data_IF_868565054465
#
_entry.id   IF_868565054465
#
_cell.length_a   1.000
_cell.length_b   1.000
_cell.length_c   1.000
_cell.angle_alpha   90.00
_cell.angle_beta   90.00
_cell.angle_gamma   90.00
#
_symmetry.space_group_name_H-M   'P 1'
#
loop_
_entity.id
_entity.type
_entity.pdbx_description
1 polymer ?
#
# COMPACT_ATOMS: atom_id res chain seq x y z
N UNK A 1 19.09 10.32 10.80
CA UNK A 1 18.49 9.97 12.19
C UNK A 1 19.78 8.62 12.89
N UNK A 2 20.51 8.86 14.35
CA UNK A 2 21.49 7.56 14.74
C UNK A 2 20.70 6.48 14.54
N UNK A 3 21.08 5.12 14.59
CA UNK A 3 20.28 4.04 14.32
C UNK A 3 19.70 3.91 13.03
N UNK A 4 18.98 4.65 11.67
CA UNK A 4 18.46 4.47 11.31
C UNK A 4 18.75 3.68 9.97
N UNK A 5 19.63 2.73 10.23
CA UNK A 5 20.28 1.34 9.38
C UNK A 5 20.16 -0.17 10.43
N UNK A 6 19.99 0.18 11.85
CA UNK A 6 19.94 -1.10 12.39
C UNK A 6 19.25 -2.21 12.11
N UNK A 7 18.14 -1.79 11.62
CA UNK A 7 16.96 -2.88 11.17
C UNK A 7 16.64 -2.68 10.08
N UNK A 8 16.38 -3.91 9.17
CA UNK A 8 15.73 -3.99 8.07
C UNK A 8 14.60 -3.54 7.70
N UNK A 9 13.16 -3.76 9.19
CA UNK A 9 11.91 -3.61 9.10
C UNK A 9 11.67 -1.62 9.39
N UNK A 10 12.27 -1.14 9.65
CA UNK A 10 12.55 0.26 10.48
C UNK A 10 13.59 1.01 10.24
N UNK A 11 13.69 2.11 9.86
CA UNK A 11 14.25 2.97 9.14
C UNK A 11 14.29 3.02 7.57
N UNK A 12 15.62 3.40 7.84
CA UNK A 12 16.40 3.04 6.04
C UNK A 12 15.50 2.24 5.16
N UNK A 13 14.88 2.57 3.74
CA UNK A 13 13.92 1.10 3.37
C UNK A 13 12.83 0.77 3.61
N UNK A 14 12.49 1.37 4.87
CA UNK A 14 11.10 0.58 5.90
C UNK A 14 10.44 2.32 5.76
N UNK A 15 10.45 2.87 4.88
CA UNK A 15 9.68 3.90 5.21
C UNK A 15 7.69 4.09 5.71
N UNK A 16 7.59 3.30 5.18
CA UNK A 16 5.83 2.56 5.00
C UNK A 16 5.15 3.74 4.32
N UNK A 17 5.56 4.52 3.77
CA UNK A 17 4.76 5.17 3.25
C UNK A 17 3.53 6.34 3.42
N UNK A 18 4.25 6.71 5.10
CA UNK A 18 3.72 7.46 5.89
C UNK A 18 4.46 9.00 5.95
N UNK A 19 3.69 10.04 6.83
CA UNK A 19 4.46 10.92 7.19
C UNK A 19 5.17 10.93 8.46
N UNK A 20 5.84 10.44 9.53
CA UNK A 20 6.05 10.33 10.52
C UNK A 20 6.14 11.85 11.59
N UNK A 21 5.50 11.54 12.66
CA UNK A 21 5.51 12.98 13.53
C UNK A 21 6.54 13.00 14.73
N UNK A 22 6.51 11.42 15.09
CA UNK A 22 7.72 11.30 16.29
C UNK A 22 8.86 11.82 15.78
N UNK A 23 9.76 12.51 16.05
CA UNK A 23 10.99 13.06 16.66
C UNK A 23 11.76 11.66 16.93
N UNK A 24 12.82 11.47 16.48
CA UNK A 24 13.81 11.99 15.26
C UNK A 24 13.22 11.92 14.02
N UNK A 25 12.29 11.08 13.31
CA UNK A 25 12.21 10.33 11.84
C UNK A 25 11.24 11.50 11.44
N UNK A 26 10.61 12.33 11.90
CA UNK A 26 9.64 13.64 11.65
C UNK A 26 10.60 14.60 10.94
N UNK A 27 11.49 14.42 10.85
CA UNK A 27 12.69 15.13 9.61
C UNK A 27 12.84 14.90 8.55
N UNK A 28 12.87 13.40 8.24
CA UNK A 28 13.36 13.35 6.98
C UNK A 28 12.46 11.64 6.66
N UNK A 29 11.16 11.07 7.35
CA UNK A 29 10.34 10.11 6.96
C UNK A 29 9.22 10.62 6.57
N UNK A 30 8.95 11.57 5.60
CA UNK A 30 7.77 12.05 5.40
C UNK A 30 7.54 11.31 4.03
N UNK A 31 7.27 10.54 3.48
CA UNK A 31 7.47 9.20 2.43
C UNK A 31 5.97 9.93 1.70
N UNK A 32 4.89 9.84 2.09
CA UNK A 32 3.98 10.19 1.64
C UNK A 32 3.85 11.91 1.03
N UNK A 33 4.39 12.75 1.68
CA UNK A 33 4.48 14.39 1.58
C UNK A 33 5.43 14.08 0.02
N UNK A 34 6.88 13.66 -0.07
CA UNK A 34 7.38 13.31 -0.76
C UNK A 34 7.03 12.52 -1.86
N UNK A 35 6.08 11.35 -2.07
CA UNK A 35 5.18 11.28 -3.55
C UNK A 35 4.49 11.88 -3.91
N UNK A 36 3.27 12.18 -2.78
CA UNK A 36 2.12 13.10 -3.25
C UNK A 36 2.01 14.55 -3.65
N UNK A 37 2.85 15.34 -3.02
CA UNK A 37 3.11 16.80 -3.23
C UNK A 37 4.45 17.12 -3.70
N UNK A 38 5.45 16.21 -4.05
CA UNK A 38 6.50 16.42 -4.78
C UNK A 38 6.84 16.06 -6.02
N UNK A 39 7.00 14.41 -5.94
CA UNK A 39 7.39 13.09 -6.97
C UNK A 39 6.30 13.44 -8.06
N UNK A 40 5.06 13.21 -7.31
CA UNK A 40 3.99 13.15 -8.55
C UNK A 40 3.98 14.00 -9.51
N UNK A 41 3.53 15.25 -8.47
CA UNK A 41 3.13 16.52 -9.52
C UNK A 41 4.67 16.97 -10.60
N UNK A 42 5.84 16.18 -9.93
CA UNK A 42 6.98 16.55 -10.92
C UNK A 42 7.22 16.05 -12.12
N UNK A 43 7.03 14.65 -11.58
CA UNK A 43 6.77 13.76 -12.83
C UNK A 43 5.73 14.15 -13.64
N UNK A 44 4.23 14.43 -13.46
CA UNK A 44 3.38 14.69 -14.42
C UNK A 44 3.59 16.09 -15.56
N UNK A 45 4.44 16.83 -14.26
CA UNK A 45 4.66 18.10 -15.54
C UNK A 45 5.80 17.91 -16.53
N UNK A 46 6.83 17.30 -16.03
CA UNK A 46 7.81 16.79 -16.68
C UNK A 46 7.61 16.14 -17.66
N UNK A 47 6.57 15.08 -17.95
CA UNK A 47 6.30 13.81 -19.08
C UNK A 47 4.96 14.54 -19.18
N UNK A 48 4.24 15.17 -19.13
CA UNK A 48 2.37 15.24 -19.69
C UNK A 48 1.75 14.51 -18.96
N UNK A 49 1.56 13.44 -18.15
CA UNK A 49 1.03 12.69 -17.70
C UNK A 49 -0.33 13.01 -16.64
N UNK A 50 -1.42 12.76 -17.66
CA UNK A 50 -2.42 13.47 -17.22
C UNK A 50 -3.25 12.21 -16.00
N UNK A 51 -3.31 11.18 -16.90
CA UNK A 51 -3.88 10.11 -15.77
C UNK A 51 -3.28 8.97 -15.08
N UNK A 52 -2.90 8.53 -13.70
CA UNK A 52 -1.74 7.93 -13.23
C UNK A 52 -2.77 6.44 -11.95
N UNK A 53 -1.86 5.33 -12.44
CA UNK A 53 -1.92 3.80 -11.72
C UNK A 53 -1.19 4.01 -10.93
N UNK A 54 -1.53 3.52 -9.52
CA UNK A 54 -0.84 3.14 -8.25
C UNK A 54 -0.53 1.74 -8.11
N UNK A 55 0.44 1.13 -8.08
CA UNK A 55 0.33 -0.19 -7.69
C UNK A 55 2.21 -0.53 -6.48
N UNK A 56 2.23 -1.47 -6.22
CA UNK A 56 3.34 -1.78 -5.33
C UNK A 56 3.09 -3.10 -4.51
N UNK A 57 4.53 -3.80 -4.22
CA UNK A 57 4.93 -4.75 -3.31
C UNK A 57 5.27 -4.82 -2.13
N UNK A 58 4.22 -5.50 -1.23
CA UNK A 58 4.55 -5.61 0.36
C UNK A 58 4.43 -4.57 1.26
N UNK A 59 5.78 -3.77 1.34
CA UNK A 59 5.27 -2.29 2.28
C UNK A 59 4.96 -1.53 1.07
N UNK A 60 5.20 -1.65 -0.36
CA UNK A 60 4.51 -0.78 -1.26
C UNK A 60 3.70 -1.38 -1.80
N UNK A 61 2.78 -2.46 -1.48
CA UNK A 61 1.65 -2.39 -1.99
C UNK A 61 0.41 -2.05 -0.44
N UNK A 62 1.15 -2.13 0.12
CA UNK A 62 0.59 -1.12 1.31
C UNK A 62 0.79 0.32 1.35
N UNK A 63 1.55 0.67 1.03
CA UNK A 63 1.43 2.49 0.21
C UNK A 63 1.09 2.31 -0.66
N UNK A 64 0.70 1.78 -1.68
CA UNK A 64 -0.07 1.78 -2.85
C UNK A 64 -1.63 2.17 -2.74
N UNK A 65 -1.83 0.95 -1.45
CA UNK A 65 -3.76 1.09 -1.30
C UNK A 65 -3.76 2.08 -0.40
N UNK A 66 -2.53 2.38 0.90
CA UNK A 66 -3.23 3.39 1.86
C UNK A 66 -3.17 5.09 1.14
N UNK A 67 -2.24 4.97 0.40
CA UNK A 67 -1.94 6.79 -0.95
C UNK A 67 -3.47 6.88 -1.21
N UNK A 68 -3.18 5.55 -1.98
CA UNK A 68 -4.90 5.60 -3.04
C UNK A 68 -5.97 5.81 -2.31
N UNK A 69 -6.16 5.53 -0.90
CA UNK A 69 -7.86 5.61 -0.25
C UNK A 69 -7.52 7.27 0.35
N UNK A 70 -6.28 7.52 0.45
CA UNK A 70 -6.42 8.93 1.45
C UNK A 70 -5.79 10.35 0.54
N UNK A 71 -5.73 9.67 -0.64
CA UNK A 71 -6.01 10.86 -1.83
C UNK A 71 -7.11 10.74 -2.81
N UNK A 72 -7.94 10.37 -2.46
CA UNK A 72 -9.13 10.15 -3.52
C UNK A 72 -9.14 11.21 -4.99
N UNK A 73 -9.25 10.55 -5.76
CA UNK A 73 -9.37 11.04 -7.51
C UNK A 73 -8.26 11.37 -7.59
N UNK A 74 -6.73 10.81 -6.80
CA UNK A 74 -5.47 11.34 -7.66
C UNK A 74 -4.97 9.78 -8.25
N UNK A 75 -5.28 8.66 -8.53
CA UNK A 75 -4.88 7.41 -8.92
C UNK A 75 -6.32 6.92 -9.68
N UNK A 76 -6.80 6.95 -10.70
CA UNK A 76 -7.74 5.98 -11.93
C UNK A 76 -7.79 4.47 -11.70
N UNK A 77 -6.19 3.89 -11.44
CA UNK A 77 -6.37 2.61 -11.28
C UNK A 77 -5.57 2.18 -10.06
N UNK A 78 -5.91 1.00 -9.40
CA UNK A 78 -5.08 0.58 -8.43
C UNK A 78 -5.13 -1.17 -8.06
N UNK A 79 -3.79 -1.60 -7.56
CA UNK A 79 -3.47 -2.97 -7.54
C UNK A 79 -2.20 -3.06 -6.72
N UNK A 80 -1.89 -4.58 -5.84
CA UNK A 80 -1.35 -4.31 -5.18
C UNK A 80 -0.24 -6.11 -5.66
N UNK A 81 0.76 -6.58 -5.36
CA UNK A 81 1.70 -7.70 -5.02
C UNK A 81 1.89 -7.56 -3.44
N UNK A 82 0.96 -8.93 -2.71
CA UNK A 82 1.21 -9.34 -1.36
C UNK A 82 1.79 -8.00 -0.43
N UNK A 83 0.59 -7.18 -0.31
CA UNK A 83 0.45 -6.42 0.76
C UNK A 83 0.79 -6.34 1.57
N UNK A 84 1.24 -5.57 2.71
CA UNK A 84 0.61 -5.59 3.77
C UNK A 84 -0.59 -4.86 4.34
N UNK A 85 -1.52 -5.42 4.53
CA UNK A 85 -3.15 -5.06 3.90
C UNK A 85 -3.71 -4.43 5.53
N UNK A 86 -3.29 -5.26 6.39
CA UNK A 86 -3.68 -4.89 7.69
C UNK A 86 -2.08 -4.27 8.82
N UNK A 87 -1.52 -3.38 8.65
CA UNK A 87 -0.69 -3.44 9.64
C UNK A 87 -0.60 -2.63 10.55
N UNK A 88 -2.02 -2.54 11.57
CA UNK A 88 -2.43 -1.88 12.46
C UNK A 88 -2.07 -4.01 13.28
N UNK A 89 -2.80 -4.68 12.94
CA UNK A 89 -2.58 -6.30 12.85
C UNK A 89 -1.50 -7.00 13.00
N UNK A 90 -0.15 -6.58 12.40
CA UNK A 90 0.98 -7.17 12.14
C UNK A 90 1.90 -7.04 12.84
N UNK A 91 3.05 -7.32 13.47
CA UNK A 91 4.49 -7.19 13.97
C UNK A 91 5.25 -5.79 13.09
N UNK A 92 5.24 -5.75 12.19
CA UNK A 92 5.74 -4.64 11.17
C UNK A 92 5.52 -3.81 11.08
N UNK A 93 3.84 -3.64 10.92
CA UNK A 93 3.11 -2.27 10.72
C UNK A 93 2.87 -1.84 12.18
N UNK A 94 2.82 -2.58 13.43
CA UNK A 94 3.34 -1.69 14.86
C UNK A 94 4.28 -1.83 15.42
N UNK A 95 5.57 -2.13 15.16
CA UNK A 95 6.84 -1.67 15.18
C UNK A 95 7.20 -0.09 14.49
N UNK A 96 6.58 -0.18 13.22
CA UNK A 96 6.89 0.94 12.18
C UNK A 96 6.07 2.40 12.84
N UNK A 97 4.70 1.66 13.52
CA UNK A 97 3.68 3.17 13.64
C UNK A 97 4.00 3.60 14.82
N UNK A 98 4.61 2.57 15.92
CA UNK A 98 5.15 2.84 17.04
C UNK A 98 6.00 4.04 17.19
N UNK A 99 6.90 3.26 16.30
CA UNK A 99 8.17 4.31 15.79
C UNK A 99 7.95 6.00 15.09
N UNK A 100 7.01 5.45 14.33
CA UNK A 100 6.70 6.76 13.35
C UNK A 100 5.61 8.02 14.04
N UNK A 101 4.52 7.14 14.34
CA UNK A 101 3.49 7.94 14.47
C UNK A 101 3.00 8.03 15.78
N UNK A 102 3.89 6.99 17.12
CA UNK A 102 3.55 6.99 18.61
C UNK A 102 2.75 5.79 18.74
N UNK A 103 2.23 5.86 19.86
CA UNK A 103 1.07 4.81 20.90
C UNK A 103 0.02 4.86 20.28
N UNK A 104 -0.75 5.84 19.98
CA UNK A 104 -2.03 6.16 19.54
C UNK A 104 -2.30 4.89 18.13
N UNK A 105 -2.85 4.06 18.77
CA UNK A 105 -3.25 2.91 18.48
C UNK A 105 -4.39 3.83 16.87
N UNK A 106 -5.63 4.21 18.04
CA UNK A 106 -6.56 5.09 17.00
C UNK A 106 -6.31 5.88 15.58
N UNK A 107 -4.96 6.50 15.77
CA UNK A 107 -4.29 7.34 14.62
C UNK A 107 -3.76 6.92 13.65
N UNK A 108 -3.47 4.87 14.15
CA UNK A 108 -3.11 4.67 13.02
C UNK A 108 -4.07 3.92 11.91
N UNK A 109 -5.23 3.89 12.50
CA UNK A 109 -6.08 3.47 11.30
C UNK A 109 -6.35 4.33 10.03
N UNK A 110 -5.61 5.90 10.38
CA UNK A 110 -5.60 6.55 8.94
C UNK A 110 -4.64 5.80 8.17
N UNK A 111 -3.66 5.10 8.56
CA UNK A 111 -1.98 4.38 7.76
C UNK A 111 -2.67 3.29 7.85
N UNK A 112 -3.81 2.18 7.62
CA UNK A 112 -4.31 1.30 7.61
C UNK A 112 -5.00 0.79 6.52
N UNK A 113 -4.68 0.14 5.17
CA UNK A 113 -5.80 -0.42 3.97
C UNK A 113 -6.72 -0.58 4.33
N UNK A 114 -6.83 -1.47 5.28
CA UNK A 114 -8.38 -2.51 5.40
C UNK A 114 -9.11 -1.39 6.50
N UNK A 115 -8.47 -0.51 7.45
CA UNK A 115 -9.68 0.60 8.29
C UNK A 115 -9.44 1.48 7.60
N UNK A 116 -8.69 1.92 6.52
CA UNK A 116 -9.43 2.89 5.19
C UNK A 116 -10.13 2.69 4.48
N UNK A 117 -10.33 1.42 3.71
CA UNK A 117 -11.56 1.10 2.89
C UNK A 117 -12.95 0.60 4.11
N UNK A 118 -12.98 0.59 5.41
CA UNK A 118 -13.76 0.48 5.95
C UNK A 118 -14.35 1.76 6.63
N UNK A 119 -13.31 2.52 6.61
CA UNK A 119 -14.10 3.51 6.54
C UNK A 119 -14.50 4.53 5.44
N UNK A 120 -14.48 4.36 4.24
CA UNK A 120 -15.22 5.39 2.85
C UNK A 120 -16.78 4.89 2.76
N UNK A 121 -17.04 6.25 2.32
CA UNK A 121 -18.88 5.92 2.14
C UNK A 121 -19.40 5.19 1.11
N UNK A 122 -18.50 4.75 -0.27
CA UNK A 122 -18.94 4.24 -1.10
C UNK A 122 -17.32 3.47 -1.74
N UNK A 123 -17.71 2.63 -2.59
CA UNK A 123 -16.69 1.97 -3.52
C UNK A 123 -15.68 2.86 -4.20
N UNK A 124 -14.78 3.21 -3.50
CA UNK A 124 -13.81 4.34 -4.36
C UNK A 124 -12.99 3.74 -5.75
N UNK A 125 -13.58 3.30 -5.91
CA UNK A 125 -12.48 2.12 -7.36
C UNK A 125 -13.37 1.14 -7.87
N UNK A 126 -14.30 1.53 -8.70
CA UNK A 126 -15.28 1.27 -9.41
C UNK A 126 -15.02 0.28 -10.38
N UNK A 127 -13.63 0.42 -11.24
CA UNK A 127 -13.14 -0.11 -11.83
C UNK A 127 -12.07 -1.53 -11.07
N UNK A 128 -12.32 -2.06 -10.00
CA UNK A 128 -11.87 -2.51 -9.09
C UNK A 128 -10.45 -2.97 -8.86
N UNK A 129 -10.41 -3.31 -7.73
CA UNK A 129 -8.86 -3.29 -7.38
C UNK A 129 -8.38 -4.82 -7.74
N UNK A 130 -6.80 -4.71 -8.24
CA UNK A 130 -6.37 -6.29 -8.33
C UNK A 130 -5.33 -6.21 -7.05
N UNK A 131 -5.63 -7.54 -6.55
CA UNK A 131 -4.29 -7.97 -5.30
C UNK A 131 -4.04 -9.18 -5.99
N UNK A 132 -2.80 -9.43 -5.56
CA UNK A 132 -2.27 -10.74 -5.91
C UNK A 132 -1.70 -10.87 -4.64
N UNK A 133 -1.68 -12.72 -4.29
CA UNK A 133 -1.18 -12.98 -2.87
C UNK A 133 -0.63 -14.41 -3.14
N UNK A 134 1.22 -14.69 -3.17
CA UNK A 134 1.44 -16.34 -3.18
C UNK A 134 1.10 -16.82 -1.60
N UNK A 135 0.70 -18.15 -1.98
CA UNK A 135 0.21 -19.10 -0.63
C UNK A 135 1.50 -19.80 0.09
N UNK A 136 2.62 -19.70 -1.12
CA UNK A 136 3.81 -20.08 -0.12
C UNK A 136 4.31 -18.98 0.61
N UNK A 137 3.63 -17.49 0.81
CA UNK A 137 4.64 -16.48 1.25
C UNK A 137 4.76 -16.52 2.36
N UNK A 138 5.83 -17.15 2.74
CA UNK A 138 6.14 -17.17 4.57
C UNK A 138 5.79 -15.80 4.93
N UNK A 139 5.18 -14.65 4.78
CA UNK A 139 4.65 -13.43 5.61
C UNK A 139 3.17 -13.31 5.30
N UNK A 140 2.71 -14.16 4.98
CA UNK A 140 1.23 -14.39 4.36
C UNK A 140 0.40 -14.24 5.95
N UNK A 141 0.44 -15.43 7.11
CA UNK A 141 -0.28 -15.33 7.82
C UNK A 141 0.08 -14.50 9.14
N UNK A 142 1.40 -13.93 9.28
CA UNK A 142 2.13 -13.09 10.22
C UNK A 142 1.96 -11.77 10.14
N UNK A 143 2.42 -11.16 8.69
CA UNK A 143 2.29 -9.99 8.41
C UNK A 143 1.44 -9.07 7.26
N UNK A 144 0.85 -9.78 5.91
CA UNK A 144 -0.52 -8.95 4.79
C UNK A 144 -1.28 -9.48 5.55
N UNK A 145 -2.07 -10.32 6.03
CA UNK A 145 -3.43 -10.12 6.41
C UNK A 145 -4.86 -10.19 5.05
N UNK A 146 -4.48 -10.22 3.79
CA UNK A 146 -5.30 -9.32 2.75
C UNK A 146 -6.98 -10.05 2.92
N UNK A 147 -6.91 -11.12 3.64
CA UNK A 147 -8.34 -11.23 3.74
C UNK A 147 -8.93 -10.44 4.67
N UNK A 148 -8.40 -9.44 5.98
CA UNK A 148 -8.85 -8.51 6.20
C UNK A 148 -9.42 -6.78 5.20
N UNK A 149 -8.88 -6.97 4.03
CA UNK A 149 -8.65 -5.94 3.05
C UNK A 149 -10.13 -6.24 2.22
N UNK A 150 -10.02 -7.64 1.86
CA UNK A 150 -11.23 -8.36 1.22
C UNK A 150 -12.29 -8.05 2.01
N UNK A 151 -12.19 -8.30 3.05
CA UNK A 151 -13.62 -8.48 4.01
C UNK A 151 -13.96 -6.95 3.86
N UNK A 152 -13.15 -5.85 4.10
CA UNK A 152 -13.39 -4.42 3.85
C UNK A 152 -14.29 -3.65 2.75
N UNK A 153 -13.75 -4.63 1.57
CA UNK A 153 -14.08 -4.27 0.40
C UNK A 153 -15.28 -4.83 0.18
N UNK A 154 -15.53 -5.83 0.87
CA UNK A 154 -17.16 -6.73 0.79
C UNK A 154 -18.29 -5.65 1.64
N UNK A 155 -17.49 -5.21 2.39
CA UNK A 155 -18.70 -4.37 3.44
C UNK A 155 -18.76 -3.29 2.66
N UNK A 156 -17.99 -2.84 1.73
CA UNK A 156 -18.16 -1.22 0.82
C UNK A 156 -18.66 -1.49 -0.14
N UNK A 157 -18.92 -2.73 -0.78
CA UNK A 157 -19.08 -3.09 -2.10
C UNK A 157 -18.00 -2.40 -3.50
N UNK A 158 -17.17 -2.43 -2.90
CA UNK A 158 -15.57 -2.36 -3.50
C UNK A 158 -14.99 -3.49 -4.66
N UNK A 159 -15.53 -3.33 -6.07
CA UNK A 159 -14.90 -4.63 -6.52
C UNK A 159 -13.56 -5.20 -6.26
N UNK A 160 -13.71 -5.87 -6.16
CA UNK A 160 -11.83 -6.42 -5.42
C UNK A 160 -11.65 -8.04 -6.09
N UNK A 161 -10.33 -8.11 -6.89
CA UNK A 161 -10.20 -9.40 -7.36
C UNK A 161 -9.25 -9.88 -6.87
N UNK A 162 -8.78 -10.42 -6.17
CA UNK A 162 -8.00 -11.13 -4.85
C UNK A 162 -7.54 -12.68 -5.49
N UNK A 163 -6.60 -12.63 -5.92
CA UNK A 163 -5.97 -13.50 -6.24
C UNK A 163 -5.47 -14.75 -5.99
N UNK A 164 -5.33 -16.20 -5.61
CA UNK A 164 -4.58 -16.41 -4.78
C UNK A 164 -3.25 -17.67 -4.84
N UNK A 165 -2.26 -17.69 -5.33
CA UNK A 165 -1.90 -18.39 -6.46
C UNK A 165 -1.19 -19.35 -5.32
N UNK A 166 -0.94 -20.65 -5.47
CA UNK A 166 -0.36 -22.00 -4.76
C UNK A 166 0.71 -21.89 -5.90
N UNK A 167 2.02 -22.34 -4.71
CA UNK A 167 3.33 -22.34 -4.44
C UNK A 167 4.04 -21.13 -4.57
N UNK A 168 3.26 -19.87 -5.52
CA UNK A 168 4.26 -18.89 -5.21
C UNK A 168 4.58 -18.22 -3.78
N UNK A 169 5.96 -17.53 -3.83
CA UNK A 169 6.71 -17.07 -2.58
C UNK A 169 6.18 -15.28 -2.54
N UNK A 170 6.84 -14.80 -1.88
CA UNK A 170 6.80 -13.54 -1.86
C UNK A 170 8.07 -12.96 -2.79
N UNK A 171 8.85 -12.91 -3.48
CA UNK A 171 10.13 -12.73 -4.39
C UNK A 171 9.56 -12.23 -5.21
N UNK A 172 10.31 -11.51 -5.93
CA UNK A 172 10.38 -11.45 -7.39
C UNK A 172 10.05 -12.16 -8.84
N UNK A 173 10.19 -13.21 -8.30
CA UNK A 173 9.59 -14.50 -8.92
C UNK A 173 7.95 -14.80 -9.20
N UNK A 174 7.45 -14.53 -7.92
CA UNK A 174 6.35 -13.91 -8.00
C UNK A 174 5.31 -13.13 -8.39
N UNK A 175 6.33 -11.80 -8.66
CA UNK A 175 5.88 -10.36 -8.81
C UNK A 175 5.58 -10.47 -10.96
N UNK A 176 7.19 -11.26 -11.01
CA UNK A 176 7.57 -11.61 -12.28
C UNK A 176 6.56 -12.25 -13.22
N UNK A 177 5.93 -13.07 -12.86
CA UNK A 177 4.86 -13.72 -13.15
C UNK A 177 3.75 -13.50 -13.66
N UNK A 178 3.41 -12.65 -12.83
CA UNK A 178 2.00 -11.76 -12.97
C UNK A 178 2.02 -10.31 -12.96
N UNK A 179 3.41 -9.37 -13.18
CA UNK A 179 3.11 -8.03 -13.38
C UNK A 179 2.47 -8.28 -14.97
N UNK A 180 1.99 -8.41 -16.03
CA UNK A 180 1.77 -8.12 -17.12
C UNK A 180 0.15 -7.84 -16.56
N UNK A 181 -0.23 -8.82 -16.54
CA UNK A 181 -1.79 -8.91 -15.51
C UNK A 181 -2.04 -7.32 -14.76
N UNK A 182 -1.25 -6.81 -14.22
CA UNK A 182 -0.91 -5.93 -13.64
C UNK A 182 -0.96 -4.58 -13.89
N UNK A 183 -0.08 -4.45 -15.36
CA UNK A 183 0.40 -3.38 -16.43
C UNK A 183 -1.10 -3.78 -17.38
N UNK A 184 -1.64 -4.81 -17.81
CA UNK A 184 -2.90 -4.90 -18.61
C UNK A 184 -4.53 -4.03 -17.76
N UNK A 185 -4.31 -4.21 -16.08
CA UNK A 185 -5.50 -3.70 -15.38
C UNK A 185 -5.39 -2.33 -15.26
N UNK A 186 -4.16 -1.88 -15.14
CA UNK A 186 -4.19 -0.48 -15.36
C UNK A 186 -4.22 0.24 -16.56
N UNK A 187 -3.59 -0.49 -17.68
CA UNK A 187 -3.63 0.23 -18.90
C UNK A 187 -5.32 0.27 -19.23
N UNK A 188 -5.83 -0.63 -19.18
CA UNK A 188 -7.01 -1.27 -19.37
C UNK A 188 -7.98 -0.17 -18.40
N UNK A 189 -7.56 0.39 -17.79
CA UNK A 189 -8.38 1.76 -16.86
C UNK A 189 -7.83 3.27 -17.22
N UNK A 190 -7.04 3.02 -17.89
CA UNK A 190 -6.15 4.05 -17.89
C UNK A 190 -6.13 4.74 -18.95
N UNK A 191 -6.28 3.82 -20.29
CA UNK A 191 -6.41 3.75 -21.64
C UNK A 191 -7.69 4.51 -21.78
N UNK A 192 -8.99 4.25 -21.20
CA UNK A 192 -10.12 4.67 -21.24
C UNK A 192 -10.43 6.50 -21.50
#
# INVERSE_FOLDING_TARGET
>A
VAGESESWDFGIGAGFYLDATREPWARHWRMESWLMTELLPLVQRETGLGRVGLFGHSMGGHGALTLALRHPGRFASLSAFAPIAAPMQCPWGRKAFSGYLGEDRAAWAAHDASALMQAQAAAPYPGGILIDQGLADKFLAEQLHPEAFEAACVAKGQPLTLRRHAGYDHGYYFIASFVDDHLRHHAGQLLR
#
